data_IF_834551466538
#
_entry.id   IF_834551466538
#
_cell.length_a   1.000
_cell.length_b   1.000
_cell.length_c   1.000
_cell.angle_alpha   90.00
_cell.angle_beta   90.00
_cell.angle_gamma   90.00
#
_symmetry.space_group_name_H-M   'P 1'
#
loop_
_entity.id
_entity.type
_entity.pdbx_description
1 polymer ?
#
# COMPACT_ATOMS: atom_id res chain seq x y z
N UNK A 1 21.66 -10.53 -4.85
CA UNK A 1 21.38 -9.82 -4.25
C UNK A 1 19.80 -9.84 -4.34
N UNK A 2 19.05 -9.36 -3.54
CA UNK A 2 17.24 -9.18 -4.03
C UNK A 2 17.15 -7.60 -4.15
N UNK A 3 16.46 -7.08 -5.16
CA UNK A 3 16.34 -5.35 -5.46
C UNK A 3 15.53 -4.98 -4.03
N UNK A 4 16.09 -3.89 -3.98
CA UNK A 4 15.74 -3.28 -2.33
C UNK A 4 14.34 -2.97 -2.64
N UNK A 5 13.48 -2.45 -3.59
CA UNK A 5 12.10 -2.54 -3.67
C UNK A 5 11.54 -3.95 -3.66
N UNK A 6 12.03 -5.34 -3.98
CA UNK A 6 11.35 -6.01 -3.39
C UNK A 6 11.58 -6.36 -1.82
N UNK A 7 12.79 -5.84 -1.67
CA UNK A 7 13.04 -6.44 -0.44
C UNK A 7 11.62 -5.75 0.91
N UNK A 8 11.56 -4.24 0.29
CA UNK A 8 11.07 -3.12 0.65
C UNK A 8 9.09 -4.05 0.34
N UNK A 9 8.74 -4.55 -0.65
CA UNK A 9 7.40 -5.01 -0.47
C UNK A 9 7.17 -6.13 -0.12
N UNK A 10 8.38 -7.18 0.54
CA UNK A 10 8.33 -8.30 1.62
C UNK A 10 8.01 -7.68 2.69
N UNK A 11 8.61 -6.76 3.07
CA UNK A 11 8.05 -6.49 4.93
C UNK A 11 7.03 -5.55 4.88
N UNK A 12 6.85 -4.68 3.63
CA UNK A 12 5.53 -4.31 3.83
C UNK A 12 4.41 -5.27 3.96
N UNK A 13 4.41 -6.14 3.39
CA UNK A 13 3.51 -7.50 3.32
C UNK A 13 3.42 -8.01 4.08
N UNK A 14 4.67 -8.30 4.66
CA UNK A 14 4.73 -9.21 6.21
C UNK A 14 4.25 -8.01 7.06
N UNK A 15 4.08 -6.94 7.41
CA UNK A 15 3.49 -5.96 8.36
C UNK A 15 2.25 -5.93 8.22
N UNK A 16 1.37 -5.68 6.36
CA UNK A 16 0.14 -5.98 6.88
C UNK A 16 -0.23 -7.25 7.06
N UNK A 17 0.27 -8.00 7.39
CA UNK A 17 -0.16 -9.58 7.91
C UNK A 17 -0.49 -10.10 9.36
N UNK A 18 0.28 -8.88 9.89
CA UNK A 18 0.80 -9.20 11.44
C UNK A 18 0.37 -8.11 12.11
N UNK A 19 0.05 -7.39 11.79
CA UNK A 19 0.03 -5.78 12.23
C UNK A 19 -1.37 -5.23 12.29
N UNK A 20 -2.06 -4.19 13.15
CA UNK A 20 -3.18 -3.38 12.92
C UNK A 20 -3.15 -2.85 12.23
N UNK A 21 -4.42 -2.56 11.03
CA UNK A 21 -4.35 -1.35 10.25
C UNK A 21 -3.48 -0.03 10.52
N UNK A 22 -4.03 0.29 11.79
CA UNK A 22 -3.50 1.10 12.11
C UNK A 22 -1.66 1.51 11.80
N UNK A 23 -1.08 0.45 12.55
CA UNK A 23 0.04 -0.22 13.08
C UNK A 23 0.95 -0.63 11.45
N UNK A 24 0.65 -1.26 10.77
CA UNK A 24 1.13 -1.47 9.35
C UNK A 24 1.37 -0.07 8.48
N UNK A 25 0.01 0.60 8.64
CA UNK A 25 -0.08 2.07 7.52
C UNK A 25 0.67 3.31 8.32
N UNK A 26 0.67 3.03 9.29
CA UNK A 26 2.14 4.06 9.72
C UNK A 26 3.61 3.67 9.37
N UNK A 27 3.44 2.23 9.43
CA UNK A 27 4.81 1.75 9.02
C UNK A 27 5.36 1.82 7.61
N UNK A 28 4.34 1.75 6.67
CA UNK A 28 4.58 1.63 4.94
C UNK A 28 4.37 3.59 4.88
N UNK A 29 3.97 4.36 5.45
CA UNK A 29 3.78 5.63 5.06
C UNK A 29 5.37 6.20 5.49
N UNK A 30 5.66 5.77 6.65
CA UNK A 30 7.23 5.86 6.93
C UNK A 30 8.20 5.55 6.12
N UNK A 31 8.37 4.18 6.25
CA UNK A 31 9.15 4.31 4.71
C UNK A 31 9.33 4.43 3.55
N UNK A 32 7.89 4.77 3.01
CA UNK A 32 7.61 5.59 1.95
C UNK A 32 8.05 7.04 2.09
N UNK A 33 8.34 7.45 2.97
CA UNK A 33 9.09 8.95 2.96
C UNK A 33 10.30 8.77 3.34
N UNK A 34 10.88 8.13 2.91
CA UNK A 34 12.64 8.22 2.99
C UNK A 34 12.48 7.78 1.61
N UNK A 35 11.50 7.73 0.07
CA UNK A 35 12.15 7.94 -1.02
C UNK A 35 12.54 6.46 -1.61
N UNK A 36 11.22 6.17 -2.68
CA UNK A 36 12.08 4.35 -3.66
C UNK A 36 13.19 4.29 -3.02
N UNK A 37 14.42 4.71 -3.20
CA UNK A 37 15.83 4.44 -3.28
C UNK A 37 16.00 4.03 -2.05
N UNK A 38 14.92 3.94 -1.00
CA UNK A 38 15.47 3.63 0.31
C UNK A 38 14.96 2.70 1.29
N UNK A 39 13.69 2.17 0.38
CA UNK A 39 12.66 1.52 0.56
C UNK A 39 13.39 0.09 0.51
N UNK A 40 13.45 -0.90 1.57
CA UNK A 40 13.62 -2.30 1.82
C UNK A 40 15.16 -2.07 2.61
N UNK A 41 16.33 -0.88 2.70
CA UNK A 41 16.81 -0.99 3.15
C UNK A 41 16.95 -1.36 4.78
N UNK A 42 17.57 -2.36 5.56
CA UNK A 42 17.12 -2.96 6.65
C UNK A 42 17.18 -1.74 7.45
N UNK A 43 18.10 -0.80 8.00
CA UNK A 43 17.81 0.34 8.79
C UNK A 43 16.24 1.40 8.66
N UNK A 44 15.99 1.39 7.24
CA UNK A 44 14.82 2.31 7.35
C UNK A 44 13.84 1.14 7.88
N UNK A 45 13.38 0.15 7.20
CA UNK A 45 12.86 -1.02 8.14
C UNK A 45 12.72 -0.75 9.72
N UNK A 46 14.26 -0.53 10.38
CA UNK A 46 13.89 -0.56 11.85
C UNK A 46 13.62 0.03 12.20
N UNK A 47 14.17 1.50 11.74
CA UNK A 47 13.75 3.07 11.91
C UNK A 47 11.99 3.64 11.71
N UNK A 48 11.82 2.65 11.04
CA UNK A 48 10.27 2.42 10.87
C UNK A 48 9.23 1.56 11.60
N UNK A 49 9.60 0.85 11.90
CA UNK A 49 9.16 -0.57 12.74
C UNK A 49 9.13 0.19 14.20
N UNK A 50 10.33 0.82 14.62
CA UNK A 50 10.70 1.31 15.78
C UNK A 50 9.14 2.47 16.09
N UNK A 51 9.31 3.13 14.77
CA UNK A 51 8.05 4.38 15.00
C UNK A 51 6.59 3.84 14.83
N UNK A 52 6.31 3.00 14.38
CA UNK A 52 4.98 2.35 14.12
C UNK A 52 4.81 1.48 15.59
N UNK A 53 5.47 1.25 16.14
CA UNK A 53 5.89 0.35 17.33
C UNK A 53 5.66 -1.41 16.95
N UNK A 54 6.18 -1.22 16.55
CA UNK A 54 6.37 -3.07 15.51
C UNK A 54 8.17 -3.37 16.21
N UNK A 55 7.87 -4.34 17.06
CA UNK A 55 8.81 -5.55 17.40
C UNK A 55 9.09 -6.26 16.13
N UNK A 56 10.39 -5.81 15.14
CA UNK A 56 10.60 -5.89 14.06
C UNK A 56 11.47 -7.07 14.87
N UNK A 57 12.27 -7.40 15.40
CA UNK A 57 13.61 -8.47 15.94
C UNK A 57 13.50 -9.23 16.15
N UNK A 58 12.01 -9.34 17.20
CA UNK A 58 11.42 -10.69 17.76
C UNK A 58 9.76 -10.92 17.54
N UNK A 59 9.49 -10.15 16.77
CA UNK A 59 7.52 -10.25 16.20
C UNK A 59 7.57 -11.09 15.16
N UNK A 60 6.47 -11.43 14.36
CA UNK A 60 6.01 -11.98 13.44
C UNK A 60 6.43 -11.35 11.99
N UNK A 61 6.32 -10.20 12.55
CA UNK A 61 6.32 -9.12 10.81
C UNK A 61 7.51 -9.57 10.71
N UNK A 62 8.31 -9.42 11.39
CA UNK A 62 9.91 -9.47 11.63
C UNK A 62 10.46 -10.47 10.48
N UNK A 63 9.79 -12.15 11.91
CA UNK A 63 9.93 -13.55 11.27
C UNK A 63 9.87 -13.75 10.11
N UNK A 64 8.62 -13.10 9.42
CA UNK A 64 7.95 -13.24 8.04
C UNK A 64 9.06 -13.28 6.81
N UNK A 65 9.52 -11.31 7.31
CA UNK A 65 10.08 -11.02 6.71
C UNK A 65 11.73 -12.04 6.35
N UNK A 66 11.84 -12.64 7.22
CA UNK A 66 13.21 -12.69 7.94
C UNK A 66 14.16 -13.14 9.06
N UNK A 67 15.02 -13.85 9.38
CA UNK A 67 15.21 -13.39 10.89
C UNK A 67 16.19 -12.81 11.24
N UNK A 68 16.70 -12.19 10.07
CA UNK A 68 18.19 -11.20 10.88
C UNK A 68 18.68 -10.05 9.70
N UNK A 69 19.02 -9.23 9.70
CA UNK A 69 19.35 -7.70 8.78
C UNK A 69 19.51 -8.22 7.39
N UNK A 70 20.95 -9.45 7.06
CA UNK A 70 20.90 -10.09 6.11
C UNK A 70 19.70 -11.14 5.31
N UNK A 71 19.03 -11.21 5.93
CA UNK A 71 17.77 -12.58 5.58
C UNK A 71 16.52 -11.92 5.74
N UNK A 72 16.03 -10.26 5.58
CA UNK A 72 14.84 -9.39 5.54
C UNK A 72 14.79 -9.66 3.99
N UNK A 73 13.50 -10.25 3.59
CA UNK A 73 13.08 -10.44 2.18
C UNK A 73 13.81 -11.82 1.80
N UNK A 74 14.35 -12.83 2.71
CA UNK A 74 14.40 -13.76 2.26
C UNK A 74 13.58 -14.81 3.25
N UNK A 75 12.61 -14.23 3.93
CA UNK A 75 12.11 -15.12 4.73
C UNK A 75 11.05 -15.96 3.67
N UNK A 76 10.45 -17.46 3.62
CA UNK A 76 10.18 -18.00 2.88
C UNK A 76 8.30 -17.32 2.78
N UNK A 77 8.19 -17.43 3.81
CA UNK A 77 6.59 -16.77 4.26
C UNK A 77 6.28 -15.74 3.35
N UNK A 78 7.63 -14.14 3.51
CA UNK A 78 7.37 -13.15 3.25
C UNK A 78 7.16 -12.85 1.82
N UNK A 79 8.49 -14.12 1.23
CA UNK A 79 8.27 -14.39 -0.74
C UNK A 79 6.71 -14.82 -1.21
N UNK A 80 6.60 -15.78 -0.75
CA UNK A 80 5.37 -16.59 -0.77
C UNK A 80 3.86 -15.13 -0.68
N UNK A 81 3.95 -14.51 -0.11
CA UNK A 81 2.83 -13.28 0.11
C UNK A 81 3.07 -12.29 -1.10
N UNK A 82 4.51 -12.18 -1.29
CA UNK A 82 4.90 -11.23 -2.74
C UNK A 82 4.37 -11.90 -3.91
N UNK A 83 4.60 -13.55 -4.07
CA UNK A 83 4.50 -14.11 -5.76
C UNK A 83 2.79 -13.80 -5.12
N UNK A 84 2.39 -14.02 -4.47
CA UNK A 84 0.59 -13.83 -4.37
C UNK A 84 0.18 -12.67 -4.36
N UNK A 85 0.66 -11.97 -3.99
CA UNK A 85 0.62 -10.28 -4.45
C UNK A 85 0.89 -9.94 -5.91
N UNK A 86 1.42 -10.63 -6.91
CA UNK A 86 1.83 -10.35 -7.97
C UNK A 86 0.79 -11.32 -8.81
N UNK A 87 0.57 -12.25 -8.19
CA UNK A 87 -0.61 -13.23 -9.19
C UNK A 87 -2.12 -12.18 -9.15
N UNK A 88 -2.52 -11.71 -7.80
CA UNK A 88 -3.43 -10.66 -7.89
C UNK A 88 -3.75 -9.66 -8.53
N UNK A 89 -2.15 -8.83 -8.75
CA UNK A 89 -2.37 -7.73 -9.04
C UNK A 89 -2.44 -8.07 -11.12
N UNK A 90 -1.76 -9.09 -11.28
CA UNK A 90 -2.04 -9.65 -12.68
C UNK A 90 -3.76 -10.06 -13.17
N UNK A 91 -4.28 -11.12 -11.73
CA UNK A 91 -5.57 -11.25 -12.21
C UNK A 91 -6.49 -9.75 -12.56
N UNK A 92 -5.73 -8.64 -11.64
CA UNK A 92 -6.49 -7.71 -12.59
C UNK A 92 -6.64 -6.62 -13.77
N UNK A 93 -5.24 -7.30 -14.46
CA UNK A 93 -4.92 -6.42 -15.88
C UNK A 93 -3.66 -5.35 -15.44
N UNK A 94 -3.28 -5.36 -14.29
CA UNK A 94 -2.62 -4.28 -13.78
C UNK A 94 -1.36 -4.52 -14.42
N UNK A 95 -0.80 -3.62 -15.52
CA UNK A 95 0.93 -3.91 -15.79
C UNK A 95 2.03 -2.70 -15.32
N UNK A 96 1.14 -1.27 -14.92
CA UNK A 96 1.73 -0.20 -14.35
C UNK A 96 1.18 0.31 -12.60
N UNK A 97 2.72 0.97 -12.11
CA UNK A 97 2.85 1.30 -11.06
C UNK A 97 2.86 2.98 -11.14
N UNK A 98 1.72 3.67 -10.70
CA UNK A 98 0.96 3.16 -9.18
C UNK A 98 -0.46 3.32 -10.69
N UNK A 99 -1.33 2.24 -10.28
CA UNK A 99 -2.34 1.74 -10.55
C UNK A 99 -3.37 2.26 -9.24
N UNK A 100 -4.69 2.73 -9.64
CA UNK A 100 -5.53 2.95 -8.25
C UNK A 100 -7.01 2.02 -9.13
N UNK A 101 -7.70 1.30 -8.06
CA UNK A 101 -8.71 0.77 -8.31
C UNK A 101 -9.59 1.02 -7.33
N UNK A 102 -10.74 1.52 -7.59
CA UNK A 102 -11.82 1.85 -6.75
C UNK A 102 -12.91 0.99 -6.89
N UNK A 103 -13.52 -0.15 -6.58
CA UNK A 103 -14.89 -0.72 -6.71
C UNK A 103 -14.67 -1.97 -7.98
N UNK A 104 -13.21 -2.49 -8.12
CA UNK A 104 -12.80 -3.07 -8.94
C UNK A 104 -12.46 -2.60 -10.32
N UNK A 105 -12.64 -1.11 -10.54
CA UNK A 105 -12.56 -0.54 -11.71
C UNK A 105 -11.39 0.67 -11.55
N UNK A 106 -10.40 0.09 -12.95
CA UNK A 106 -9.48 1.16 -12.77
C UNK A 106 -9.75 2.68 -13.25
N UNK A 107 -9.16 3.12 -12.01
CA UNK A 107 -9.60 4.73 -12.34
C UNK A 107 -8.75 5.77 -12.76
N UNK A 108 -7.40 5.21 -12.38
CA UNK A 108 -6.54 6.36 -12.94
C UNK A 108 -5.18 5.47 -12.51
N UNK A 109 -4.04 5.74 -13.77
CA UNK A 109 -2.43 5.08 -13.53
C UNK A 109 -1.55 6.23 -14.26
N UNK A 110 -0.49 6.29 -13.46
CA UNK A 110 0.42 7.03 -13.30
C UNK A 110 1.49 6.00 -13.83
N UNK A 111 1.97 6.58 -15.55
CA UNK A 111 3.29 6.32 -16.01
C UNK A 111 3.94 7.21 -16.87
N UNK A 112 5.05 7.87 -16.09
CA UNK A 112 5.57 8.83 -15.77
C UNK A 112 4.53 10.41 -15.61
N UNK A 113 3.34 10.31 -16.53
CA UNK A 113 2.51 11.04 -16.22
C UNK A 113 1.00 10.62 -15.99
N UNK A 114 0.01 11.00 -15.26
CA UNK A 114 -1.17 10.40 -15.16
C UNK A 114 -2.15 10.50 -16.50
N UNK A 115 -2.15 9.36 -16.53
CA UNK A 115 -3.14 8.60 -18.11
C UNK A 115 -4.34 7.81 -16.96
N UNK A 116 -5.90 8.11 -18.10
CA UNK A 116 -6.85 7.60 -17.51
C UNK A 116 -7.67 7.69 -16.39
N UNK A 117 -7.40 9.26 -15.88
CA UNK A 117 -8.20 9.64 -14.68
C UNK A 117 -9.26 10.70 -14.99
N UNK A 118 -10.28 10.19 -15.95
CA UNK A 118 -11.52 11.01 -15.83
C UNK A 118 -11.99 11.82 -14.57
N UNK A 119 -11.59 10.65 -13.86
CA UNK A 119 -12.57 11.54 -12.17
C UNK A 119 -11.30 12.42 -11.43
N UNK A 120 -10.27 12.41 -12.49
CA UNK A 120 -9.29 13.33 -11.27
C UNK A 120 -8.10 12.78 -10.91
N UNK A 121 -7.11 13.23 -10.47
CA UNK A 121 -5.30 12.57 -10.26
C UNK A 121 -5.16 13.23 -8.35
N UNK A 122 -5.66 13.82 -8.19
CA UNK A 122 -5.53 14.33 -6.40
C UNK A 122 -5.89 13.57 -5.89
N UNK A 123 -5.64 13.38 -4.23
CA UNK A 123 -6.08 12.81 -3.21
C UNK A 123 -7.64 12.61 -3.26
N UNK A 124 -8.35 14.24 -3.60
CA UNK A 124 -9.65 15.14 -3.34
C UNK A 124 -10.53 14.22 -4.23
N UNK A 125 -10.23 13.95 -5.32
CA UNK A 125 -10.51 13.49 -6.92
C UNK A 125 -10.51 11.91 -6.16
N UNK A 126 -9.72 11.37 -5.81
CA UNK A 126 -10.20 9.76 -4.90
C UNK A 126 -10.89 9.77 -3.97
N UNK A 127 -10.81 10.90 -3.59
CA UNK A 127 -11.69 10.87 -1.81
C UNK A 127 -13.83 10.90 -2.72
N UNK A 128 -13.68 12.01 -3.84
CA UNK A 128 -15.15 12.68 -4.47
C UNK A 128 -15.59 10.84 -4.60
N UNK A 129 -14.62 10.20 -6.01
CA UNK A 129 -15.20 8.68 -6.36
C UNK A 129 -15.14 7.61 -5.43
N UNK A 130 -14.69 7.75 -4.06
CA UNK A 130 -15.01 6.63 -3.04
C UNK A 130 -16.43 7.00 -2.48
N UNK A 131 -16.59 8.51 -2.36
CA UNK A 131 -17.71 8.67 -1.46
C UNK A 131 -19.02 8.54 -2.37
N UNK A 132 -18.79 8.81 -3.59
CA UNK A 132 -20.19 8.55 -4.51
C UNK A 132 -20.20 7.08 -5.01
N UNK A 133 -19.28 6.30 -4.69
CA UNK A 133 -19.18 4.78 -5.00
C UNK A 133 -19.98 3.95 -3.69
N UNK A 134 -19.44 4.76 -2.76
CA UNK A 134 -20.43 4.17 -1.38
C UNK A 134 -21.69 4.65 -0.99
N UNK A 135 -22.39 5.96 -1.45
CA UNK A 135 -23.59 6.31 -2.08
C UNK A 135 -24.40 5.21 -2.90
N UNK A 136 -23.71 5.45 -4.27
CA UNK A 136 -24.09 4.08 -4.85
C UNK A 136 -24.59 2.70 -4.44
N UNK A 137 -23.89 2.09 -3.27
CA UNK A 137 -23.90 0.86 -3.20
C UNK A 137 -24.88 1.07 -1.79
N UNK A 138 -24.75 2.17 -1.19
CA UNK A 138 -25.28 2.11 -0.09
C UNK A 138 -27.32 2.78 -0.17
N UNK A 139 -27.27 3.50 -1.49
CA UNK A 139 -28.70 4.00 -1.70
C UNK A 139 -28.65 5.37 -0.64
N UNK A 140 -27.72 6.04 -0.57
CA UNK A 140 -27.60 7.31 0.13
C UNK A 140 -27.51 8.47 -0.98
N UNK A 141 -28.74 9.49 -0.67
CA UNK A 141 -28.36 10.49 -1.56
C UNK A 141 -27.02 11.92 -1.08
N UNK A 142 -26.15 12.21 -2.07
CA UNK A 142 -25.31 12.81 -1.92
C UNK A 142 -25.44 14.29 -2.43
N UNK A 143 -26.27 14.82 -1.57
CA UNK A 143 -26.70 16.58 -1.60
C UNK A 143 -25.39 17.12 -2.34
N UNK A 144 -25.29 17.85 -3.73
CA UNK A 144 -23.89 17.96 -4.21
C UNK A 144 -24.01 19.36 -4.12
N UNK A 145 -23.86 20.14 -3.15
CA UNK A 145 -23.23 21.65 -2.60
C UNK A 145 -21.53 21.65 -2.99
N UNK A 146 -21.87 22.97 -3.93
CA UNK A 146 -20.77 23.28 -4.85
C UNK A 146 -19.44 23.44 -3.52
N UNK A 147 -19.37 23.61 -2.42
CA UNK A 147 -18.05 23.77 -1.24
C UNK A 147 -17.70 23.51 -0.25
N UNK A 148 -18.92 22.33 -0.17
CA UNK A 148 -18.25 21.29 1.08
C UNK A 148 -19.32 19.91 0.87
N UNK A 149 -18.46 18.43 1.04
CA UNK A 149 -19.26 17.33 1.00
C UNK A 149 -19.63 17.08 2.28
N UNK A 150 -21.11 16.89 2.95
CA UNK A 150 -21.20 16.14 4.18
C UNK A 150 -21.92 14.66 3.50
N UNK A 151 -21.52 14.03 4.05
CA UNK A 151 -22.42 12.58 3.79
C UNK A 151 -23.35 12.70 5.03
N UNK A 152 -25.00 12.99 5.03
CA UNK A 152 -25.80 12.80 5.86
C UNK A 152 -26.40 11.52 6.11
#
# INVERSE_FOLDING_TARGET
MVPAECAGNVQELCAVKYETTTTWWDFVLCQNSYGRYKVGEPEVTLQCAEKAGIDWLNGSAGRCAGTSRSEWAKGDEGIELLKESVVQTQGLGIVNSCTVVIAGKKVCVRDETWKDCEGGHTSDDFVRQIEKEFARRNNVEVEVSEDDWVLV
#
